data_IF_353713694251
#
_entry.id   IF_353713694251
#
_cell.length_a   1.000
_cell.length_b   1.000
_cell.length_c   1.000
_cell.angle_alpha   90.00
_cell.angle_beta   90.00
_cell.angle_gamma   90.00
#
_symmetry.space_group_name_H-M   'P 1'
#
loop_
_entity.id
_entity.type
_entity.pdbx_description
1 polymer ?
#
# COMPACT_ATOMS: atom_id res chain seq x y z
N UNK A 1 -25.72 -15.24 0.83
CA UNK A 1 -24.70 -15.09 0.96
C UNK A 1 -24.53 -13.87 1.86
N UNK A 2 -24.21 -13.61 3.09
CA UNK A 2 -23.96 -12.82 3.70
C UNK A 2 -22.19 -11.75 3.69
N UNK A 3 -21.99 -11.03 2.60
CA UNK A 3 -20.99 -10.30 2.16
C UNK A 3 -20.58 -9.36 3.79
N UNK A 4 -19.63 -10.02 4.54
CA UNK A 4 -19.52 -9.10 5.50
C UNK A 4 -18.70 -7.85 4.97
N UNK A 5 -19.69 -6.41 5.48
CA UNK A 5 -19.24 -5.56 5.10
C UNK A 5 -18.14 -5.01 5.70
N UNK A 6 -16.87 -5.62 4.62
CA UNK A 6 -15.72 -4.84 5.07
C UNK A 6 -15.47 -3.67 5.22
N UNK A 7 -15.72 -2.86 7.05
CA UNK A 7 -14.72 -2.01 7.39
C UNK A 7 -13.38 -1.70 6.60
N UNK A 8 -13.14 -0.39 6.57
CA UNK A 8 -11.98 -0.30 7.11
C UNK A 8 -11.63 -0.10 8.59
N UNK A 9 -10.00 0.01 8.56
CA UNK A 9 -9.32 0.25 10.36
C UNK A 9 -10.10 1.40 11.20
N UNK A 10 -9.96 1.22 11.89
CA UNK A 10 -10.43 2.74 13.27
C UNK A 10 -9.23 3.52 12.66
N UNK A 11 -9.50 4.86 12.27
CA UNK A 11 -8.72 6.05 12.40
C UNK A 11 -8.03 6.12 10.96
N UNK A 12 -8.59 5.00 10.01
CA UNK A 12 -8.20 5.63 8.63
C UNK A 12 -9.32 6.48 8.01
N UNK A 13 -9.22 7.92 7.03
CA UNK A 13 -9.90 8.32 6.40
C UNK A 13 -10.42 7.21 4.89
N UNK A 14 -11.96 7.46 5.33
CA UNK A 14 -12.96 6.36 4.40
C UNK A 14 -13.18 6.55 3.39
N UNK A 15 -12.49 7.70 2.64
CA UNK A 15 -12.77 8.21 1.37
C UNK A 15 -12.22 7.37 0.53
N UNK A 16 -12.58 7.07 -1.00
CA UNK A 16 -12.35 6.45 -2.04
C UNK A 16 -11.03 6.11 -1.95
N UNK A 17 -10.40 4.63 -1.99
CA UNK A 17 -9.27 4.39 -1.73
C UNK A 17 -8.21 4.90 -2.80
N UNK A 18 -6.45 5.36 -3.23
CA UNK A 18 -5.85 5.88 -3.62
C UNK A 18 -6.02 4.52 -4.97
N UNK A 19 -6.19 4.89 -5.89
CA UNK A 19 -5.82 4.12 -6.87
C UNK A 19 -4.58 3.82 -7.50
N UNK A 20 -3.70 2.91 -7.24
CA UNK A 20 -2.52 2.87 -8.27
C UNK A 20 -2.12 2.42 -9.24
N UNK A 21 -1.53 2.20 -10.32
CA UNK A 21 -1.56 1.63 -11.55
C UNK A 21 -0.37 0.88 -11.35
N UNK A 22 -0.43 -0.12 -11.49
CA UNK A 22 0.99 -0.94 -11.71
C UNK A 22 1.00 -1.88 -13.04
N UNK A 23 2.37 -1.81 -13.73
CA UNK A 23 2.64 -2.68 -14.77
C UNK A 23 2.02 -3.90 -14.38
N UNK A 24 1.97 -5.00 -15.74
CA UNK A 24 1.76 -6.17 -15.34
C UNK A 24 2.64 -7.29 -14.23
N UNK A 25 3.81 -7.39 -14.59
CA UNK A 25 4.83 -7.45 -13.42
C UNK A 25 4.99 -7.15 -12.38
N UNK A 26 4.78 -5.67 -12.35
CA UNK A 26 4.59 -5.52 -10.37
C UNK A 26 3.58 -5.88 -9.92
N UNK A 27 1.89 -5.71 -10.80
CA UNK A 27 0.76 -6.23 -10.31
C UNK A 27 0.97 -7.93 -10.03
N UNK A 28 1.85 -8.46 -10.48
CA UNK A 28 1.82 -9.92 -10.57
C UNK A 28 3.07 -10.45 -8.80
N UNK A 29 4.02 -9.22 -9.02
CA UNK A 29 4.63 -9.14 -7.78
C UNK A 29 3.88 -8.89 -6.50
N UNK A 30 3.37 -7.85 -6.62
CA UNK A 30 2.38 -7.51 -5.23
C UNK A 30 1.46 -8.84 -5.01
N UNK A 31 0.51 -9.05 -6.08
CA UNK A 31 -0.16 -10.34 -6.11
C UNK A 31 0.85 -11.37 -5.18
N UNK A 32 1.60 -11.63 -5.30
CA UNK A 32 2.73 -12.91 -4.76
C UNK A 32 3.38 -12.78 -3.20
N UNK A 33 3.45 -11.47 -3.21
CA UNK A 33 4.57 -10.77 -1.98
C UNK A 33 3.32 -10.78 -1.18
N UNK A 34 1.99 -10.28 -1.06
CA UNK A 34 1.46 -10.18 -0.73
C UNK A 34 0.40 -11.29 0.26
N UNK A 35 0.55 -12.19 -0.75
CA UNK A 35 0.22 -13.83 0.06
C UNK A 35 0.87 -14.43 0.86
N UNK A 36 2.31 -14.66 0.46
CA UNK A 36 3.34 -14.44 0.93
C UNK A 36 3.53 -13.61 2.45
N UNK A 37 3.08 -12.64 2.36
CA UNK A 37 3.40 -11.80 3.66
C UNK A 37 1.78 -11.82 4.64
N UNK A 38 0.73 -12.35 3.74
CA UNK A 38 -0.12 -12.66 4.56
C UNK A 38 -1.13 -11.72 4.73
N UNK A 39 -0.98 -10.81 4.06
CA UNK A 39 -1.76 -9.32 4.18
C UNK A 39 -2.51 -9.21 2.87
N UNK A 40 -3.56 -8.42 2.88
CA UNK A 40 -4.76 -7.82 1.42
C UNK A 40 -3.87 -7.16 0.65
N UNK A 41 -3.55 -7.34 -0.66
CA UNK A 41 -3.00 -6.27 -1.38
C UNK A 41 -2.76 -4.83 -1.45
N UNK A 42 -4.39 -4.34 -0.41
CA UNK A 42 -3.95 -3.23 -0.19
C UNK A 42 -3.24 -2.31 1.20
N UNK A 43 -3.27 -3.61 2.13
CA UNK A 43 -2.21 -3.64 3.12
C UNK A 43 -1.13 -3.27 2.89
N UNK A 44 -0.95 -4.31 1.95
CA UNK A 44 0.28 -4.54 1.57
C UNK A 44 1.31 -3.48 1.11
N UNK A 45 0.60 -2.75 -0.09
CA UNK A 45 0.58 -1.79 -1.19
C UNK A 45 0.97 -0.53 -0.17
N UNK A 46 0.19 -0.65 1.35
CA UNK A 46 0.36 0.87 2.11
C UNK A 46 1.52 0.72 2.46
N UNK A 47 1.67 -0.37 3.43
CA UNK A 47 3.44 -1.01 3.61
C UNK A 47 4.34 -0.21 2.90
N UNK A 48 4.21 -1.09 1.79
CA UNK A 48 5.21 -0.42 1.00
C UNK A 48 5.61 0.90 0.68
N UNK A 49 4.51 1.45 0.89
CA UNK A 49 4.59 3.03 0.73
C UNK A 49 5.14 3.51 1.89
N UNK A 50 4.35 3.40 3.26
CA UNK A 50 4.97 4.36 3.87
C UNK A 50 6.37 3.94 4.36
N UNK A 51 7.43 2.61 3.83
CA UNK A 51 8.60 1.88 3.84
C UNK A 51 9.37 3.67 3.07
N UNK A 52 8.82 3.28 1.79
CA UNK A 52 9.27 4.29 0.32
C UNK A 52 9.09 5.77 1.17
N UNK A 53 8.11 6.40 1.32
CA UNK A 53 7.68 7.72 2.07
C UNK A 53 8.69 8.16 3.13
N UNK A 54 9.51 7.25 3.59
CA UNK A 54 10.31 7.58 5.10
C UNK A 54 11.76 7.68 4.09
N UNK A 55 12.31 7.13 3.10
CA UNK A 55 13.34 7.18 2.11
C UNK A 55 13.12 8.01 1.86
N UNK A 56 12.12 8.87 0.55
CA UNK A 56 12.06 9.66 0.28
C UNK A 56 12.32 11.18 0.65
N UNK A 57 11.70 10.66 1.82
CA UNK A 57 11.73 12.27 2.70
C UNK A 57 13.34 12.24 2.94
N UNK A 58 13.92 11.54 3.35
CA UNK A 58 15.49 11.42 3.66
C UNK A 58 16.28 11.73 2.49
N UNK A 59 16.19 11.88 1.48
CA UNK A 59 16.54 12.27 -0.06
C UNK A 59 16.31 13.77 -0.23
N UNK A 60 14.57 14.15 0.01
CA UNK A 60 14.79 15.31 0.08
C UNK A 60 15.41 16.31 1.12
N UNK A 61 15.79 15.84 2.19
CA UNK A 61 16.35 16.20 3.08
C UNK A 61 17.75 16.60 2.91
N UNK A 62 17.92 15.61 2.07
CA UNK A 62 19.74 15.56 2.02
C UNK A 62 20.00 16.69 0.79
N UNK A 63 18.80 16.60 -0.47
CA UNK A 63 19.22 17.83 -1.88
C UNK A 63 18.81 19.32 -0.97
N UNK A 64 18.46 19.47 -0.29
CA UNK A 64 18.40 20.58 0.97
C UNK A 64 19.69 21.33 1.43
N UNK A 65 20.72 20.41 1.28
CA UNK A 65 22.23 20.49 2.01
C UNK A 65 22.91 20.91 0.80
#
# INVERSE_FOLDING_TARGET
MNTAKRRAPPGVEKDLPVGVRFMPEEREEVIELSKRDGRTRGSFVRMIYLIGLAEWKRQQAQKQQ
#
